data_IF_937645823828
#
_entry.id   IF_937645823828
#
_cell.length_a   1.000
_cell.length_b   1.000
_cell.length_c   1.000
_cell.angle_alpha   90.00
_cell.angle_beta   90.00
_cell.angle_gamma   90.00
#
_symmetry.space_group_name_H-M   'P 1'
#
loop_
_entity.id
_entity.type
_entity.pdbx_description
1 polymer ?
#
# COMPACT_ATOMS: atom_id res chain seq x y z
N UNK A 1 16.02 -4.10 -11.83
CA UNK A 1 14.70 -5.06 -11.64
C UNK A 1 14.05 -3.83 -11.04
N UNK A 2 12.56 -4.18 -10.55
CA UNK A 2 11.87 -3.13 -10.04
C UNK A 2 11.34 -3.71 -9.29
N UNK A 3 11.73 -3.17 -7.71
CA UNK A 3 11.43 -4.09 -6.41
C UNK A 3 10.37 -3.75 -5.31
N UNK A 4 10.00 -2.81 -5.82
CA UNK A 4 9.07 -2.21 -5.52
C UNK A 4 7.30 -1.67 -6.41
N UNK A 5 6.27 -1.40 -5.43
CA UNK A 5 5.28 -0.75 -6.17
C UNK A 5 4.37 0.21 -5.56
N UNK A 6 4.23 1.14 -5.69
CA UNK A 6 3.06 1.89 -5.07
C UNK A 6 2.38 2.64 -5.95
N UNK A 7 0.56 2.70 -5.63
CA UNK A 7 0.02 3.46 -6.40
C UNK A 7 -0.85 3.99 -5.58
N UNK A 8 -1.63 5.20 -5.75
CA UNK A 8 -2.81 5.67 -5.20
C UNK A 8 -3.57 6.60 -5.65
N UNK A 9 -4.84 7.21 -5.19
CA UNK A 9 -6.03 8.14 -5.95
C UNK A 9 -6.18 8.47 -4.86
N UNK A 10 -6.11 10.13 -4.87
CA UNK A 10 -6.31 10.83 -3.67
C UNK A 10 -7.39 11.98 -4.17
N UNK A 11 -7.97 12.66 -3.31
CA UNK A 11 -9.17 13.74 -3.77
C UNK A 11 -9.30 14.60 -2.57
N UNK A 12 -8.28 15.80 -3.27
CA UNK A 12 -8.32 16.90 -2.09
C UNK A 12 -9.39 18.35 -2.39
N UNK A 13 -10.46 18.41 -1.41
CA UNK A 13 -11.15 19.56 -1.55
C UNK A 13 -10.58 21.11 -1.26
N UNK A 14 -10.24 21.72 -2.30
CA UNK A 14 -9.67 22.81 -1.88
C UNK A 14 -11.23 24.07 -2.01
N UNK A 15 -11.87 24.35 -0.21
CA UNK A 15 -12.73 25.21 0.28
C UNK A 15 -11.86 26.68 -0.08
N UNK A 16 -13.15 27.70 -0.90
CA UNK A 16 -12.92 29.10 -1.49
C UNK A 16 -13.81 29.74 -0.45
N UNK A 17 -13.36 30.93 0.02
CA UNK A 17 -14.02 31.19 0.76
C UNK A 17 -15.54 32.23 0.35
N UNK A 18 -15.33 32.53 -1.14
CA UNK A 18 -16.61 32.78 -1.84
C UNK A 18 -17.13 32.25 -2.95
N UNK A 19 -16.59 31.09 -3.43
CA UNK A 19 -17.02 30.33 -4.32
C UNK A 19 -17.22 28.63 -4.17
N UNK A 20 -17.98 27.86 -4.96
CA UNK A 20 -18.10 26.66 -4.97
C UNK A 20 -16.69 25.73 -4.92
N UNK A 21 -17.43 24.54 -3.77
CA UNK A 21 -15.79 23.56 -3.73
C UNK A 21 -15.67 23.12 -4.48
N UNK A 22 -14.07 23.15 -5.12
CA UNK A 22 -13.23 22.54 -6.25
C UNK A 22 -12.57 21.37 -5.54
N UNK A 23 -12.77 20.75 -6.48
CA UNK A 23 -12.19 19.09 -6.28
C UNK A 23 -10.44 19.14 -7.32
N UNK A 24 -9.34 18.80 -6.50
CA UNK A 24 -8.47 18.04 -6.64
C UNK A 24 -8.45 16.92 -7.37
N UNK A 25 -8.19 16.11 -8.23
CA UNK A 25 -7.99 14.63 -8.31
C UNK A 25 -6.85 14.43 -8.86
N UNK A 26 -6.07 13.50 -7.89
CA UNK A 26 -4.30 13.17 -7.93
C UNK A 26 -4.81 11.46 -7.80
N UNK A 27 -3.81 10.88 -9.18
CA UNK A 27 -3.75 9.38 -9.30
C UNK A 27 -2.04 9.45 -9.31
N UNK A 28 -1.38 8.47 -8.49
CA UNK A 28 0.23 8.46 -8.40
C UNK A 28 0.52 7.26 -8.98
N UNK A 29 1.36 6.28 -9.95
CA UNK A 29 1.48 5.32 -9.58
C UNK A 29 3.42 5.39 -9.56
N UNK A 30 3.89 4.73 -8.43
CA UNK A 30 5.66 4.42 -8.32
C UNK A 30 6.01 2.98 -8.42
N UNK A 31 7.35 2.89 -9.05
CA UNK A 31 7.65 1.99 -9.34
C UNK A 31 9.11 2.49 -8.67
N UNK A 32 10.16 1.66 -8.33
CA UNK A 32 11.59 1.42 -8.30
C UNK A 32 12.66 0.37 -7.77
N UNK A 33 13.29 0.92 -7.36
CA UNK A 33 14.32 -0.09 -6.48
C UNK A 33 14.62 0.67 -5.05
N UNK A 34 15.24 -0.17 -4.43
CA UNK A 34 15.69 0.47 -2.42
C UNK A 34 15.05 0.58 -2.29
N UNK A 35 13.18 0.72 -1.82
CA UNK A 35 12.30 1.84 -1.82
C UNK A 35 12.58 2.43 0.26
N UNK A 36 13.77 1.90 0.69
CA UNK A 36 14.34 2.31 2.28
C UNK A 36 15.18 3.03 2.06
N UNK A 37 16.25 3.70 0.85
CA UNK A 37 17.32 3.75 1.38
C UNK A 37 17.53 4.30 -0.08
N UNK A 38 16.38 5.28 -0.66
CA UNK A 38 16.55 6.56 -1.42
C UNK A 38 16.90 6.11 -3.04
N UNK A 39 16.63 4.55 -3.10
CA UNK A 39 16.96 3.97 -4.80
C UNK A 39 16.27 4.87 -5.77
N UNK A 40 16.54 4.29 -7.30
CA UNK A 40 16.12 5.18 -7.93
C UNK A 40 14.69 4.68 -8.35
N UNK A 41 13.67 6.04 -8.51
CA UNK A 41 12.33 5.94 -8.57
C UNK A 41 11.48 6.37 -9.81
N UNK A 42 10.45 5.75 -10.76
CA UNK A 42 9.94 6.19 -11.86
C UNK A 42 8.72 6.58 -10.97
N UNK A 43 8.25 7.49 -11.22
CA UNK A 43 6.88 7.94 -10.82
C UNK A 43 5.99 8.79 -11.91
N UNK A 44 4.50 8.35 -12.28
CA UNK A 44 3.70 8.62 -13.02
C UNK A 44 2.15 9.06 -12.11
N UNK A 45 2.34 10.57 -12.35
CA UNK A 45 1.18 11.48 -11.74
C UNK A 45 0.27 11.76 -12.58
N UNK A 46 -1.06 11.80 -11.99
CA UNK A 46 -2.22 12.53 -13.35
C UNK A 46 -3.10 12.99 -12.21
N UNK A 47 -3.42 14.16 -12.95
CA UNK A 47 -4.39 15.13 -11.83
C UNK A 47 -5.22 16.06 -13.32
N UNK A 48 -6.40 16.10 -12.52
CA UNK A 48 -7.85 16.31 -12.85
C UNK A 48 -9.09 16.74 -12.16
N UNK A 49 -8.97 18.22 -12.51
CA UNK A 49 -10.04 18.76 -11.74
C UNK A 49 -11.20 18.52 -11.55
N UNK A 50 -12.50 18.53 -10.65
CA UNK A 50 -13.95 18.65 -11.04
C UNK A 50 -14.54 17.33 -10.11
N UNK A 51 -15.24 17.39 -9.47
CA UNK A 51 -16.19 16.61 -8.73
C UNK A 51 -16.23 15.20 -9.00
N UNK A 52 -16.34 14.67 -9.96
CA UNK A 52 -16.60 13.74 -10.84
C UNK A 52 -15.27 13.33 -11.85
N UNK A 53 -14.46 13.94 -11.22
CA UNK A 53 -12.82 13.59 -12.22
C UNK A 53 -12.99 11.81 -12.59
N UNK A 54 -13.18 11.85 -13.86
CA UNK A 54 -12.85 9.58 -13.85
C UNK A 54 -11.18 9.56 -13.47
N UNK A 55 -11.34 8.38 -13.45
CA UNK A 55 -9.97 7.70 -13.10
C UNK A 55 -9.33 7.80 -14.60
N UNK A 56 -8.25 8.64 -15.29
CA UNK A 56 -7.13 8.47 -16.05
C UNK A 56 -7.04 6.75 -16.62
N UNK A 57 -7.59 6.83 -17.59
CA UNK A 57 -7.07 5.15 -18.03
C UNK A 57 -5.37 4.92 -18.40
N UNK A 58 -4.72 6.22 -18.50
CA UNK A 58 -3.45 5.58 -18.56
C UNK A 58 -3.26 5.18 -16.85
N UNK A 59 -3.28 5.90 -15.54
CA UNK A 59 -3.05 4.89 -14.22
C UNK A 59 -4.04 3.78 -14.38
N UNK A 60 -5.00 4.01 -14.94
CA UNK A 60 -5.73 2.02 -14.88
C UNK A 60 -4.78 1.42 -15.34
N UNK A 61 -4.12 1.36 -16.47
CA UNK A 61 -3.38 0.54 -17.29
C UNK A 61 -2.19 -0.24 -16.73
N UNK A 62 -1.64 0.98 -15.91
CA UNK A 62 -0.28 0.73 -15.18
C UNK A 62 -0.55 -0.13 -14.16
N UNK A 63 -1.79 0.29 -13.26
CA UNK A 63 -2.05 -0.64 -12.30
C UNK A 63 -2.52 -2.07 -12.79
N UNK A 64 -3.08 -1.81 -13.54
CA UNK A 64 -3.48 -3.23 -13.71
C UNK A 64 -2.19 -4.36 -14.83
N UNK A 65 -1.36 -3.49 -15.32
CA UNK A 65 -0.14 -4.34 -15.56
C UNK A 65 0.62 -4.36 -14.18
N UNK A 66 1.01 -3.96 -13.69
CA UNK A 66 1.30 -4.13 -12.40
C UNK A 66 0.99 -4.81 -11.81
N UNK A 67 -0.63 -5.25 -11.86
CA UNK A 67 -1.26 -6.61 -10.97
C UNK A 67 -0.96 -8.12 -11.27
N UNK A 68 -0.86 -7.51 -12.87
CA UNK A 68 -1.17 -8.76 -13.88
C UNK A 68 0.87 -9.86 -13.91
N UNK A 69 1.50 -8.12 -13.78
CA UNK A 69 2.91 -8.97 -13.71
C UNK A 69 3.86 -8.99 -12.46
N UNK A 70 3.72 -7.49 -12.17
CA UNK A 70 4.77 -7.05 -11.09
C UNK A 70 4.11 -7.08 -9.65
N UNK A 71 3.01 -7.24 -9.22
CA UNK A 71 2.70 -7.76 -7.92
C UNK A 71 3.27 -8.87 -7.44
N UNK A 72 2.65 -10.24 -8.48
CA UNK A 72 2.89 -11.59 -8.27
C UNK A 72 4.14 -12.26 -7.72
N UNK A 73 5.36 -11.61 -9.18
CA UNK A 73 6.65 -11.62 -8.76
C UNK A 73 6.80 -11.18 -7.47
N UNK A 74 6.70 -9.70 -6.91
CA UNK A 74 7.31 -9.06 -5.72
C UNK A 74 6.65 -10.12 -4.60
N UNK A 75 5.27 -10.16 -4.45
CA UNK A 75 4.88 -11.34 -3.53
C UNK A 75 5.86 -12.13 -3.30
N UNK A 76 5.86 -13.13 -4.39
CA UNK A 76 6.74 -14.61 -4.33
C UNK A 76 8.08 -14.06 -3.88
N UNK A 77 9.10 -13.10 -4.33
CA UNK A 77 9.72 -12.93 -3.95
C UNK A 77 9.79 -12.21 -2.22
N UNK A 78 9.03 -12.06 -1.65
CA UNK A 78 8.85 -11.07 -0.27
C UNK A 78 8.16 -12.65 0.65
N UNK A 79 7.57 -13.73 0.20
CA UNK A 79 7.70 -14.34 0.82
C UNK A 79 8.37 -15.57 0.66
N UNK A 80 9.24 -15.53 -0.28
CA UNK A 80 10.34 -16.47 0.12
C UNK A 80 11.83 -16.06 0.46
N UNK A 81 11.57 -14.61 0.80
CA UNK A 81 12.19 -13.90 1.83
C UNK A 81 11.62 -14.41 3.18
N UNK A 82 10.84 -14.43 3.71
CA UNK A 82 10.16 -14.50 5.04
C UNK A 82 10.42 -16.17 5.45
N UNK A 83 9.91 -17.00 4.21
CA UNK A 83 10.65 -18.76 3.94
C UNK A 83 11.80 -18.78 3.89
N UNK A 84 12.64 -18.04 4.04
CA UNK A 84 14.54 -18.37 4.34
C UNK A 84 14.24 -17.47 5.86
N UNK A 85 14.03 -17.18 6.86
CA UNK A 85 13.51 -16.50 8.36
C UNK A 85 13.94 -14.85 8.26
N UNK A 86 13.97 -14.71 7.24
CA UNK A 86 13.60 -12.94 6.91
C UNK A 86 12.68 -12.32 7.18
N UNK A 87 12.61 -10.98 7.82
CA UNK A 87 11.96 -10.15 8.22
C UNK A 87 11.56 -9.18 7.17
N UNK A 88 10.65 -8.91 6.76
CA UNK A 88 10.65 -8.29 5.28
C UNK A 88 9.57 -6.83 5.37
N UNK A 89 10.01 -5.73 5.39
CA UNK A 89 9.49 -4.58 5.48
C UNK A 89 8.55 -3.82 3.99
N UNK A 90 7.36 -3.98 4.06
CA UNK A 90 6.26 -3.48 3.56
C UNK A 90 5.51 -1.98 3.62
N UNK A 91 4.65 -1.22 3.14
CA UNK A 91 3.64 0.06 3.58
C UNK A 91 4.98 0.78 4.13
N UNK A 92 6.17 1.45 4.00
CA UNK A 92 7.22 1.90 4.50
C UNK A 92 7.53 1.59 5.80
N UNK A 93 7.31 0.73 6.85
CA UNK A 93 7.16 0.59 7.97
C UNK A 93 6.81 -0.77 8.93
N UNK A 94 5.87 -1.65 8.26
CA UNK A 94 5.08 -2.88 8.48
C UNK A 94 5.97 -3.74 8.14
N UNK A 95 6.80 -4.47 9.16
CA UNK A 95 7.76 -5.70 9.46
C UNK A 95 6.18 -6.88 8.94
N UNK A 96 7.10 -7.69 8.51
CA UNK A 96 6.11 -9.54 8.79
C UNK A 96 7.28 -10.70 8.44
N UNK A 97 7.16 -10.98 9.28
CA UNK A 97 7.81 -12.58 9.35
C UNK A 97 7.22 -13.80 9.85
N UNK A 98 8.26 -14.60 9.77
CA UNK A 98 7.08 -16.07 10.09
C UNK A 98 5.49 -16.41 11.10
N UNK A 99 6.51 -15.59 12.42
CA UNK A 99 6.16 -15.65 13.53
C UNK A 99 4.84 -14.36 13.37
N UNK A 100 4.66 -12.83 12.90
CA UNK A 100 3.82 -12.66 13.07
C UNK A 100 4.21 -11.08 12.18
N UNK A 101 3.72 -9.53 12.57
CA UNK A 101 3.76 -8.92 11.62
C UNK A 101 3.74 -7.63 13.22
N UNK A 102 4.70 -6.92 12.59
CA UNK A 102 5.28 -5.62 13.58
C UNK A 102 5.09 -4.21 13.31
N UNK A 103 5.52 -3.21 13.73
CA UNK A 103 5.42 -1.87 13.10
C UNK A 103 6.09 -0.99 14.04
N UNK A 104 7.36 -0.18 13.80
CA UNK A 104 8.01 0.61 15.05
C UNK A 104 7.29 1.42 15.33
N UNK A 105 6.40 2.28 14.36
CA UNK A 105 5.48 3.66 14.41
C UNK A 105 4.36 3.22 13.77
N UNK A 106 2.84 3.12 15.01
CA UNK A 106 3.08 3.11 15.98
C UNK A 106 3.25 1.41 16.30
N UNK A 107 4.19 1.85 17.57
CA UNK A 107 4.70 0.48 17.72
C UNK A 107 4.07 -0.61 18.40
N UNK A 108 4.04 -1.59 17.83
CA UNK A 108 3.16 -3.52 18.14
C UNK A 108 3.93 -4.14 17.41
N UNK A 109 4.17 -5.46 17.89
CA UNK A 109 4.14 -7.15 17.51
C UNK A 109 3.18 -7.81 17.81
N UNK A 110 2.61 -8.44 17.37
CA UNK A 110 1.50 -9.50 16.89
C UNK A 110 1.98 -10.76 16.23
N UNK A 111 1.53 -11.93 16.84
CA UNK A 111 1.89 -12.84 16.01
C UNK A 111 -0.09 -13.17 15.40
N UNK A 112 0.68 -13.98 13.94
CA UNK A 112 -0.73 -14.01 12.87
C UNK A 112 -2.12 -14.28 13.70
N UNK A 113 -2.54 -15.25 14.85
CA UNK A 113 -3.65 -15.42 15.12
C UNK A 113 -4.06 -14.38 15.42
N UNK A 114 -3.23 -13.34 16.45
CA UNK A 114 -3.66 -12.29 17.40
C UNK A 114 -4.48 -10.98 16.01
N UNK A 115 -4.03 -11.18 15.11
CA UNK A 115 -4.03 -10.22 13.59
C UNK A 115 -5.51 -10.03 12.97
N UNK A 116 -6.20 -9.24 12.66
CA UNK A 116 -7.42 -9.66 11.75
C UNK A 116 -7.00 -9.62 10.21
N UNK A 117 -7.71 -10.42 9.01
CA UNK A 117 -6.99 -9.68 8.22
C UNK A 117 -7.03 -8.55 7.48
N UNK A 118 -6.06 -8.08 6.85
CA UNK A 118 -6.09 -7.12 6.52
C UNK A 118 -7.24 -6.28 5.16
N UNK A 119 -7.48 -5.07 5.32
CA UNK A 119 -8.45 -4.55 4.19
C UNK A 119 -8.45 -3.24 3.68
N UNK A 120 -8.62 -2.80 2.35
CA UNK A 120 -8.44 -1.70 1.64
C UNK A 120 -9.90 -0.74 2.27
N UNK A 121 -9.68 0.35 2.24
CA UNK A 121 -11.01 1.00 3.03
C UNK A 121 -9.98 2.15 2.64
N UNK A 122 -10.25 3.08 1.42
CA UNK A 122 -10.53 4.59 1.20
C UNK A 122 -9.12 4.55 0.94
N UNK A 123 -8.20 3.78 0.39
CA UNK A 123 -7.18 3.69 -0.28
C UNK A 123 -6.22 3.74 0.47
N UNK A 124 -6.52 3.04 1.75
CA UNK A 124 -5.45 2.42 3.12
C UNK A 124 -5.69 0.77 2.88
N UNK A 125 -4.61 0.21 3.21
CA UNK A 125 -4.75 -1.06 3.95
C UNK A 125 -4.44 -0.83 5.65
N UNK A 126 -5.92 -0.95 6.19
CA UNK A 126 -6.58 -1.33 7.56
C UNK A 126 -6.04 -2.54 8.29
N UNK A 127 -4.46 -2.84 9.10
CA UNK A 127 -4.72 -3.87 10.03
C UNK A 127 -4.97 -3.69 11.36
N UNK A 128 -5.96 -4.47 11.90
CA UNK A 128 -6.34 -4.32 13.05
C UNK A 128 -6.14 -5.76 13.52
N UNK A 129 -6.31 -5.51 15.49
CA UNK A 129 -6.43 -6.55 16.32
C UNK A 129 -7.47 -7.54 15.84
N UNK A 130 -7.48 -9.14 15.86
CA UNK A 130 -8.87 -9.82 16.41
C UNK A 130 -9.59 -9.26 17.56
N UNK A 131 -10.76 -9.05 16.89
CA UNK A 131 -11.67 -8.62 17.82
C UNK A 131 -11.60 -7.59 18.47
N UNK A 132 -11.01 -6.56 17.85
CA UNK A 132 -10.80 -5.03 18.56
C UNK A 132 -11.53 -4.53 17.34
N UNK A 133 -12.24 -3.41 17.25
CA UNK A 133 -13.46 -2.19 16.08
C UNK A 133 -11.65 -1.39 15.75
N UNK A 134 -10.83 -0.95 16.74
CA UNK A 134 -10.24 0.40 16.32
C UNK A 134 -9.03 -0.62 15.31
N UNK A 135 -8.37 0.38 14.62
CA UNK A 135 -7.13 -0.18 13.72
C UNK A 135 -5.89 -0.08 14.57
N UNK A 136 -4.85 -0.93 14.15
CA UNK A 136 -3.47 -0.76 14.71
C UNK A 136 -2.83 -0.24 13.76
N UNK A 137 -2.78 0.03 12.67
CA UNK A 137 -2.05 0.70 11.91
C UNK A 137 -3.14 0.79 10.44
N UNK A 138 -2.89 2.29 9.94
CA UNK A 138 -3.25 2.37 8.49
C UNK A 138 -2.15 2.38 7.64
N UNK A 139 -2.29 2.09 6.46
CA UNK A 139 -1.00 1.66 5.67
C UNK A 139 -1.79 2.45 4.38
N UNK A 140 -0.90 3.95 3.90
CA UNK A 140 -1.46 4.39 2.60
C UNK A 140 -0.83 3.21 1.44
N UNK A 141 -1.71 3.33 0.37
CA UNK A 141 -1.65 2.28 -0.85
C UNK A 141 -0.32 2.66 -1.36
N UNK A 142 -0.04 4.11 -2.02
CA UNK A 142 0.81 4.51 -2.52
C UNK A 142 2.73 4.09 -1.55
N UNK A 143 2.39 3.86 -0.78
CA UNK A 143 3.62 3.06 -0.09
C UNK A 143 4.06 1.87 -0.33
N UNK A 144 5.70 1.85 -0.37
CA UNK A 144 6.23 0.79 -1.60
C UNK A 144 5.14 -0.24 -0.92
N UNK A 145 5.05 -1.47 -1.70
CA UNK A 145 4.45 -2.98 -1.69
C UNK A 145 3.34 -2.70 -0.60
N UNK A 146 2.53 -1.96 -0.21
CA UNK A 146 1.33 -1.77 0.75
C UNK A 146 0.27 -2.80 0.07
N UNK A 147 0.31 -2.56 -1.04
CA UNK A 147 -1.16 -3.17 -2.09
C UNK A 147 -0.93 -5.22 -1.91
N UNK A 148 0.27 -5.35 -1.49
CA UNK A 148 0.91 -7.12 -1.06
C UNK A 148 0.04 -7.19 0.18
N UNK A 149 0.09 -6.52 1.25
CA UNK A 149 0.11 -6.77 2.66
C UNK A 149 -1.08 -7.77 3.04
N UNK A 150 -2.41 -7.74 2.34
CA UNK A 150 -3.80 -8.27 2.15
C UNK A 150 -3.00 -10.16 1.50
N UNK A 151 -2.22 -10.15 1.03
CA UNK A 151 -1.70 -11.31 0.33
C UNK A 151 -0.79 -12.41 1.04
N UNK A 152 -0.19 -11.49 1.49
CA UNK A 152 1.45 -11.92 2.47
C UNK A 152 0.98 -12.37 3.68
N UNK A 153 -0.09 -11.71 4.12
CA UNK A 153 -0.94 -12.10 5.46
C UNK A 153 -1.94 -13.45 5.40
N UNK A 154 -2.77 -13.71 4.10
CA UNK A 154 -3.26 -14.60 3.29
C UNK A 154 -2.50 -16.35 2.98
N UNK A 155 -1.08 -15.37 2.98
CA UNK A 155 -0.11 -16.50 2.61
C UNK A 155 0.41 -17.04 4.16
N UNK A 156 0.83 -16.21 5.08
CA UNK A 156 1.92 -16.30 5.98
C UNK A 156 0.83 -16.79 7.31
N UNK A 157 -0.44 -16.38 7.51
CA UNK A 157 -1.17 -16.47 8.55
C UNK A 157 -2.17 -18.18 8.43
N UNK A 158 -1.06 -18.87 8.37
CA UNK A 158 -1.90 -20.32 8.55
C UNK A 158 -1.42 -21.09 9.54
#
# INVERSE_FOLDING_TARGET
MVEWVGYSASRVAQRRFLFPTFYDNRWTFDVGRYPYHGGEKVAVSFSKGGRHAEQPEGWTFLVDLSRRYLEPRLRDELLARVHRGETVTVGGSVEMNRDGISCVKPRFSLPWNAVSPPTLQNGLIVIARRGVAAPLVTVPLGHPNAVLIPDLYAALAR
#
